data_IF_810625974099
#
_entry.id   IF_810625974099
#
_cell.length_a   1.000
_cell.length_b   1.000
_cell.length_c   1.000
_cell.angle_alpha   90.00
_cell.angle_beta   90.00
_cell.angle_gamma   90.00
#
_symmetry.space_group_name_H-M   'P 1'
#
loop_
_entity.id
_entity.type
_entity.pdbx_description
1 polymer ?
#
# COMPACT_ATOMS: atom_id res chain seq x y z
N UNK A 1 57.87 -15.19 -17.26
CA UNK A 1 57.19 -16.21 -16.59
C UNK A 1 56.59 -15.55 -15.42
N UNK A 2 57.71 -15.16 -14.51
CA UNK A 2 57.58 -14.63 -12.67
C UNK A 2 56.96 -13.33 -12.63
N UNK A 3 57.72 -11.95 -13.43
CA UNK A 3 56.97 -11.15 -13.88
C UNK A 3 55.68 -11.03 -14.02
N UNK A 4 55.14 -11.65 -14.95
CA UNK A 4 53.81 -11.96 -15.22
C UNK A 4 52.96 -12.20 -14.51
N UNK A 5 53.13 -13.20 -13.21
CA UNK A 5 52.45 -13.79 -12.40
C UNK A 5 52.35 -12.76 -11.12
N UNK A 6 53.48 -12.12 -10.95
CA UNK A 6 52.94 -10.98 -10.16
C UNK A 6 52.54 -10.09 -10.92
N UNK A 7 53.09 -9.55 -11.52
CA UNK A 7 51.95 -8.45 -12.27
C UNK A 7 49.70 -8.75 -12.12
N UNK A 8 49.78 -10.07 -12.23
CA UNK A 8 48.62 -10.70 -12.12
C UNK A 8 48.52 -11.05 -10.86
N UNK A 9 48.74 -11.18 -9.57
CA UNK A 9 48.91 -11.27 -8.12
C UNK A 9 48.37 -9.91 -7.97
N UNK A 10 49.48 -8.84 -8.73
CA UNK A 10 48.76 -7.02 -7.64
C UNK A 10 47.38 -7.09 -8.45
N UNK A 11 46.95 -7.14 -9.65
CA UNK A 11 45.84 -6.51 -10.63
C UNK A 11 44.64 -7.61 -9.51
N UNK A 12 45.02 -8.86 -9.23
CA UNK A 12 43.96 -9.98 -8.47
C UNK A 12 43.90 -9.23 -7.34
N UNK A 13 45.21 -9.07 -6.61
CA UNK A 13 44.64 -8.02 -5.52
C UNK A 13 43.85 -6.60 -5.30
N UNK A 14 44.25 -6.16 -6.36
CA UNK A 14 43.79 -4.63 -6.48
C UNK A 14 42.35 -5.07 -6.91
N UNK A 15 41.46 -6.11 -7.88
CA UNK A 15 40.40 -6.14 -7.76
C UNK A 15 39.69 -6.74 -6.46
N UNK A 16 40.09 -7.78 -5.95
CA UNK A 16 39.60 -8.07 -4.74
C UNK A 16 39.44 -6.86 -3.70
N UNK A 17 40.24 -6.09 -3.68
CA UNK A 17 40.60 -5.08 -2.87
C UNK A 17 39.81 -3.95 -3.13
N UNK A 18 39.25 -3.65 -4.51
CA UNK A 18 38.27 -2.82 -5.14
C UNK A 18 36.86 -3.49 -4.71
N UNK A 19 36.32 -4.29 -5.28
CA UNK A 19 35.21 -5.40 -4.26
C UNK A 19 34.93 -4.81 -3.27
N UNK A 20 35.93 -5.23 -2.42
CA UNK A 20 35.67 -4.98 -0.84
C UNK A 20 34.98 -3.65 -0.46
N UNK A 21 35.96 -2.84 -1.10
CA UNK A 21 35.69 -1.47 -0.84
C UNK A 21 34.76 -0.57 -1.46
N UNK A 22 34.81 -0.79 -2.69
CA UNK A 22 33.43 0.38 -3.80
C UNK A 22 32.11 0.54 -2.84
N UNK A 23 31.64 -0.49 -2.25
CA UNK A 23 30.35 -0.37 -1.77
C UNK A 23 30.00 0.50 -0.36
N UNK A 24 31.33 0.45 0.32
CA UNK A 24 31.56 1.06 1.57
C UNK A 24 31.97 2.94 0.57
N UNK A 25 32.61 3.16 -0.38
CA UNK A 25 33.24 3.80 -0.37
C UNK A 25 31.93 5.01 -1.19
N UNK A 26 30.98 3.94 -1.98
CA UNK A 26 29.97 4.86 -2.49
C UNK A 26 28.55 4.83 -1.38
N UNK A 27 28.61 3.98 -0.76
CA UNK A 27 27.28 4.60 0.45
C UNK A 27 27.88 5.41 1.31
N UNK A 28 29.35 5.85 1.47
CA UNK A 28 30.08 6.82 2.61
C UNK A 28 29.96 8.06 1.85
N UNK A 29 29.88 8.33 0.39
CA UNK A 29 29.67 9.18 -0.30
C UNK A 29 28.58 9.61 -0.42
N UNK A 30 27.55 9.41 -0.53
CA UNK A 30 25.83 9.40 -0.72
C UNK A 30 25.75 10.07 1.07
N UNK A 31 26.90 9.75 2.25
CA UNK A 31 27.10 10.58 3.40
C UNK A 31 25.75 9.92 4.10
N UNK A 32 25.17 10.35 5.55
CA UNK A 32 24.01 10.25 6.26
C UNK A 32 23.25 11.64 5.81
N UNK A 33 21.85 10.82 6.09
CA UNK A 33 20.55 11.19 6.15
C UNK A 33 20.01 11.60 7.06
N UNK A 34 18.53 12.24 7.21
CA UNK A 34 17.59 12.35 8.43
C UNK A 34 17.80 10.70 9.25
N UNK A 35 18.07 10.96 10.50
CA UNK A 35 17.22 9.90 11.25
C UNK A 35 16.20 9.66 11.95
N UNK A 36 15.84 10.78 11.90
CA UNK A 36 13.99 10.78 12.17
C UNK A 36 13.00 11.36 10.68
N UNK A 37 11.85 10.91 11.12
CA UNK A 37 11.37 11.21 10.08
C UNK A 37 9.62 11.35 10.49
N UNK A 38 8.83 12.53 10.43
CA UNK A 38 7.75 13.22 10.62
C UNK A 38 6.59 12.06 10.25
N UNK A 39 5.89 11.53 11.47
CA UNK A 39 4.84 10.33 11.25
C UNK A 39 3.76 11.11 10.59
N UNK A 40 3.57 10.13 9.33
CA UNK A 40 2.52 10.33 8.01
C UNK A 40 1.28 10.46 8.60
N UNK A 41 0.49 11.51 7.97
CA UNK A 41 -1.06 11.88 8.48
C UNK A 41 -1.72 11.77 7.38
N UNK A 42 -2.65 10.34 7.39
CA UNK A 42 -3.60 9.27 5.92
C UNK A 42 -4.75 10.75 5.57
N UNK A 43 -5.14 11.58 6.68
CA UNK A 43 -5.84 12.42 5.78
C UNK A 43 -5.34 12.89 4.79
N UNK A 44 -4.30 13.42 4.25
CA UNK A 44 -3.52 13.94 3.39
C UNK A 44 -3.31 13.18 2.42
N UNK A 45 -3.17 13.76 1.00
CA UNK A 45 -3.00 12.86 0.08
C UNK A 45 -1.49 12.83 -0.04
N UNK A 46 -0.78 13.56 0.29
CA UNK A 46 0.69 13.75 0.35
C UNK A 46 1.12 12.51 0.88
N UNK A 47 0.82 11.60 1.93
CA UNK A 47 0.85 10.58 2.73
C UNK A 47 0.40 9.88 2.19
N UNK A 48 0.17 9.53 1.19
CA UNK A 48 -0.37 8.42 0.39
C UNK A 48 0.56 8.35 -1.18
N UNK A 49 1.20 6.71 -1.83
CA UNK A 49 1.50 6.78 -2.77
C UNK A 49 0.79 7.05 -3.73
N UNK A 50 -0.06 6.64 -3.36
CA UNK A 50 -1.89 6.82 -4.60
C UNK A 50 -3.09 6.63 -3.69
N UNK A 51 -4.06 7.65 -3.92
CA UNK A 51 -5.04 7.81 -3.15
C UNK A 51 -6.20 7.93 -4.53
N UNK A 52 -7.56 7.67 -4.44
CA UNK A 52 -8.18 8.16 -5.75
C UNK A 52 -8.18 9.59 -5.32
N UNK A 53 -8.25 10.36 -6.71
CA UNK A 53 -8.48 12.07 -5.79
C UNK A 53 -9.73 12.39 -6.55
N UNK A 54 -11.01 11.69 -6.60
CA UNK A 54 -12.47 11.65 -6.53
C UNK A 54 -12.88 10.22 -5.83
N UNK A 55 -13.64 10.72 -4.58
CA UNK A 55 -14.32 9.60 -3.78
C UNK A 55 -14.99 8.80 -4.84
N UNK A 56 -14.61 6.91 -4.77
CA UNK A 56 -15.19 5.85 -5.43
C UNK A 56 -16.67 6.26 -4.93
N UNK A 57 -17.59 5.66 -5.83
CA UNK A 57 -19.17 5.03 -5.41
C UNK A 57 -18.93 4.18 -4.42
N UNK A 58 -20.10 4.68 -3.01
CA UNK A 58 -20.17 3.21 -1.99
C UNK A 58 -20.42 2.03 -2.28
N UNK A 59 -20.23 0.76 -1.00
CA UNK A 59 -21.01 -0.51 -1.63
C UNK A 59 -22.56 -0.42 -1.97
N UNK A 60 -23.29 0.39 -1.84
CA UNK A 60 -24.64 0.51 -2.04
C UNK A 60 -24.88 0.76 -4.16
N UNK A 61 -23.72 1.58 -4.45
CA UNK A 61 -23.74 1.35 -5.82
C UNK A 61 -23.98 0.13 -6.83
N UNK A 62 -24.10 -0.11 -8.01
CA UNK A 62 -24.15 -1.15 -8.80
C UNK A 62 -23.31 -0.61 -10.22
N UNK A 63 -22.22 -1.35 -10.20
CA UNK A 63 -22.22 -2.86 -9.49
C UNK A 63 -21.42 -2.58 -8.00
N UNK A 64 -21.30 -3.46 -7.23
CA UNK A 64 -20.47 -3.35 -6.34
C UNK A 64 -18.96 -3.02 -6.55
N UNK A 65 -18.54 -1.77 -5.95
CA UNK A 65 -17.20 -1.86 -6.20
C UNK A 65 -15.81 -2.32 -5.37
N UNK A 66 -15.02 -2.34 -5.85
CA UNK A 66 -13.71 -3.06 -5.24
C UNK A 66 -12.66 -2.37 -5.13
N UNK A 67 -12.17 -2.29 -4.01
CA UNK A 67 -10.75 -1.43 -4.02
C UNK A 67 -9.39 -2.31 -3.70
N UNK A 68 -8.65 -1.93 -4.50
CA UNK A 68 -7.50 -2.47 -4.26
C UNK A 68 -6.16 -1.93 -3.61
N UNK A 69 -5.84 -2.38 -2.29
CA UNK A 69 -4.56 -1.71 -0.97
C UNK A 69 -3.46 -2.45 -1.95
N UNK A 70 -2.44 -2.00 -2.62
CA UNK A 70 -0.95 -2.15 -3.22
C UNK A 70 0.12 -1.61 -2.05
N UNK A 71 0.65 -3.02 -1.17
CA UNK A 71 1.42 -2.66 -0.55
C UNK A 71 3.13 -2.34 -1.42
N UNK A 72 3.43 -1.26 -1.96
CA UNK A 72 4.76 -0.96 -2.13
C UNK A 72 5.60 -1.66 -1.70
N UNK A 73 6.96 -2.35 -2.27
CA UNK A 73 8.18 -1.83 -2.25
C UNK A 73 8.91 -0.95 -1.47
N UNK A 74 9.46 -1.07 -0.69
CA UNK A 74 10.55 -0.60 -0.17
C UNK A 74 11.24 0.62 -0.99
N UNK A 75 11.62 1.87 -0.90
CA UNK A 75 12.43 2.54 -1.92
C UNK A 75 13.76 1.74 -2.16
N UNK A 76 14.49 2.23 -3.38
CA UNK A 76 15.44 1.30 -3.62
C UNK A 76 16.55 2.18 -5.21
N UNK A 77 15.85 3.54 -4.65
CA UNK A 77 16.72 4.69 -5.36
C UNK A 77 18.12 5.29 -4.37
N UNK A 78 19.33 5.50 -4.89
CA UNK A 78 20.09 6.01 -3.96
C UNK A 78 19.84 7.15 -3.19
N UNK A 79 19.89 6.94 -1.74
CA UNK A 79 19.76 8.24 -1.03
C UNK A 79 20.65 8.49 0.14
N UNK A 80 21.12 9.01 0.67
CA UNK A 80 22.00 9.03 2.01
C UNK A 80 21.39 8.56 3.07
N UNK A 81 22.49 7.94 3.92
CA UNK A 81 21.91 6.61 4.77
C UNK A 81 21.40 7.39 5.95
N UNK A 82 19.82 6.95 6.15
CA UNK A 82 19.01 7.49 6.91
C UNK A 82 17.28 7.18 6.91
N UNK A 83 16.45 7.63 7.41
CA UNK A 83 14.99 7.77 7.37
C UNK A 83 14.46 8.63 5.77
N UNK A 84 13.93 8.16 5.33
CA UNK A 84 12.75 9.09 4.72
C UNK A 84 11.96 9.13 5.24
N UNK A 85 11.09 10.47 4.32
CA UNK A 85 10.15 10.69 4.88
C UNK A 85 8.80 9.69 3.73
N UNK A 86 7.22 9.90 4.68
CA UNK A 86 6.45 8.88 3.54
C UNK A 86 6.25 9.82 2.66
N UNK A 87 6.22 11.49 2.31
CA UNK A 87 6.01 12.13 1.47
C UNK A 87 7.37 12.18 0.86
N UNK A 88 8.17 11.29 0.70
CA UNK A 88 9.31 11.33 -0.21
C UNK A 88 9.05 11.42 -1.57
N UNK A 89 9.53 12.04 -2.29
CA UNK A 89 9.89 12.11 -3.78
C UNK A 89 10.38 11.08 -4.38
N UNK A 90 10.87 11.03 -3.82
CA UNK A 90 11.86 9.28 -4.14
C UNK A 90 11.04 7.86 -3.98
N UNK A 91 10.14 7.81 -2.58
CA UNK A 91 9.41 6.86 -2.52
C UNK A 91 8.41 6.65 -3.40
N UNK A 92 7.82 8.16 -3.90
CA UNK A 92 6.81 8.05 -5.21
C UNK A 92 6.94 7.68 -6.51
N UNK A 93 8.17 7.84 -7.01
CA UNK A 93 8.95 7.66 -8.12
C UNK A 93 9.04 5.92 -8.18
N UNK A 94 10.11 5.34 -7.31
CA UNK A 94 10.00 4.39 -7.28
C UNK A 94 8.54 3.48 -6.76
N UNK A 95 7.87 4.08 -6.69
CA UNK A 95 6.57 2.98 -6.62
C UNK A 95 6.06 3.38 -8.14
N UNK A 96 6.08 4.56 -8.83
CA UNK A 96 5.61 4.69 -10.21
C UNK A 96 6.52 3.73 -11.13
N UNK A 97 7.71 3.25 -10.82
CA UNK A 97 8.60 2.57 -11.50
C UNK A 97 8.07 1.10 -10.54
N UNK A 98 7.76 0.65 -10.12
CA UNK A 98 7.21 -0.73 -10.12
C UNK A 98 5.78 -0.71 -10.25
N UNK A 99 4.77 0.14 -10.36
CA UNK A 99 3.44 -0.21 -11.21
C UNK A 99 3.41 -0.42 -12.42
N UNK A 100 4.58 0.46 -13.05
CA UNK A 100 4.93 0.22 -14.57
C UNK A 100 5.98 -0.98 -15.04
N UNK A 101 6.69 -1.58 -14.20
CA UNK A 101 7.70 -2.14 -13.94
C UNK A 101 6.54 -3.80 -13.71
N UNK A 102 5.73 -4.17 -12.82
CA UNK A 102 4.75 -4.95 -12.12
C UNK A 102 3.55 -4.87 -13.34
N UNK A 103 3.19 -4.11 -14.31
CA UNK A 103 2.03 -3.92 -15.22
C UNK A 103 0.88 -3.77 -14.55
N UNK A 104 1.25 -2.88 -13.52
CA UNK A 104 -0.06 -3.01 -12.44
C UNK A 104 -0.72 -0.87 -13.03
N UNK A 105 0.03 -0.38 -13.40
CA UNK A 105 -0.73 0.98 -14.08
C UNK A 105 -1.32 1.21 -15.52
N UNK A 106 -2.07 0.22 -15.83
CA UNK A 106 -2.92 -0.36 -17.17
C UNK A 106 -4.11 0.33 -17.39
N UNK A 107 -4.86 0.40 -15.77
CA UNK A 107 -6.17 -0.12 -15.43
C UNK A 107 -6.84 1.28 -14.96
N UNK A 108 -7.50 2.25 -15.91
CA UNK A 108 -8.03 3.50 -15.36
C UNK A 108 -9.46 3.24 -14.29
N UNK A 109 -10.10 2.27 -14.17
CA UNK A 109 -11.39 1.91 -13.78
C UNK A 109 -10.79 0.82 -12.33
N UNK A 110 -9.39 0.51 -12.18
CA UNK A 110 -9.09 0.26 -10.61
C UNK A 110 -9.07 0.96 -9.31
N UNK A 111 -9.94 0.84 -8.73
CA UNK A 111 -9.64 2.06 -7.36
C UNK A 111 -8.29 1.78 -6.26
N UNK A 112 -7.40 2.10 -6.95
CA UNK A 112 -6.14 1.77 -5.68
C UNK A 112 -5.79 2.76 -4.33
N UNK A 113 -5.24 2.10 -3.64
CA UNK A 113 -5.02 2.77 -2.12
C UNK A 113 -3.73 2.27 -2.02
N UNK A 114 -2.70 2.87 -1.93
CA UNK A 114 -1.45 2.51 -1.88
C UNK A 114 -0.58 3.71 -0.92
N UNK A 115 -0.87 2.90 0.52
CA UNK A 115 0.09 3.97 1.70
C UNK A 115 1.50 4.22 1.43
N UNK A 116 1.70 5.09 1.63
CA UNK A 116 3.57 5.91 2.03
C UNK A 116 3.65 5.46 3.61
N UNK A 117 4.78 4.96 3.94
CA UNK A 117 5.74 4.62 4.92
C UNK A 117 6.80 5.48 5.06
N UNK A 118 7.83 5.30 6.44
CA UNK A 118 8.42 6.05 6.82
C UNK A 118 9.56 4.53 6.49
N UNK A 119 10.86 5.12 5.07
CA UNK A 119 11.25 3.89 4.70
C UNK A 119 12.44 4.34 4.62
N UNK A 120 13.45 3.49 5.16
CA UNK A 120 15.28 3.19 5.24
C UNK A 120 15.62 3.42 4.00
N UNK A 121 16.30 4.55 3.94
CA UNK A 121 16.92 4.66 2.12
C UNK A 121 18.38 3.16 2.47
N UNK A 122 18.17 3.41 1.41
CA UNK A 122 18.98 2.22 0.38
C UNK A 122 20.28 2.34 0.89
N UNK A 123 21.34 3.04 1.26
CA UNK A 123 21.91 3.44 2.21
C UNK A 123 22.36 3.03 3.23
N UNK A 124 21.64 2.56 3.85
CA UNK A 124 20.78 2.51 5.52
C UNK A 124 21.47 1.16 5.90
N UNK A 125 22.54 1.37 7.02
CA UNK A 125 22.84 -0.74 7.41
C UNK A 125 21.87 -1.15 7.89
N UNK A 126 22.03 -2.17 8.24
CA UNK A 126 21.23 -3.80 8.86
C UNK A 126 20.07 -2.93 10.14
N UNK A 127 20.60 -2.58 11.03
CA UNK A 127 19.92 -1.71 12.03
C UNK A 127 19.26 -0.91 12.15
N UNK A 128 19.59 0.15 11.03
CA UNK A 128 18.58 0.76 11.04
C UNK A 128 17.36 0.41 9.74
N UNK A 129 18.07 -0.45 9.43
CA UNK A 129 16.61 -1.22 8.20
C UNK A 129 16.00 -1.94 9.05
N UNK A 130 16.26 -2.72 10.15
CA UNK A 130 15.48 -3.34 11.00
C UNK A 130 14.07 -2.73 11.80
N UNK A 131 14.53 -1.36 12.29
CA UNK A 131 14.17 -0.56 13.33
C UNK A 131 13.20 -0.15 12.29
N UNK A 132 13.71 0.72 11.21
CA UNK A 132 12.64 1.34 9.72
C UNK A 132 11.52 0.39 9.23
N UNK A 133 11.81 -1.18 9.55
CA UNK A 133 10.69 -2.01 9.06
C UNK A 133 9.64 -2.15 9.84
N UNK A 134 10.27 -1.76 11.38
CA UNK A 134 9.21 -2.15 12.58
C UNK A 134 8.32 -0.78 12.09
N UNK A 135 8.60 0.37 11.85
CA UNK A 135 7.75 1.72 11.59
C UNK A 135 6.98 2.03 10.53
N UNK A 136 7.67 1.25 9.53
CA UNK A 136 6.86 1.28 8.05
C UNK A 136 5.61 0.20 8.35
N UNK A 137 5.77 -0.56 9.17
CA UNK A 137 4.54 -1.24 9.61
C UNK A 137 3.02 -0.79 10.41
N UNK A 138 3.74 -0.24 11.13
CA UNK A 138 3.17 0.91 12.25
C UNK A 138 2.47 1.82 11.49
N UNK A 139 3.19 2.48 10.81
CA UNK A 139 2.48 3.52 9.40
C UNK A 139 1.25 2.51 8.71
N UNK A 140 1.41 1.49 7.82
CA UNK A 140 0.52 0.85 6.82
C UNK A 140 -0.29 0.14 7.91
N UNK A 141 -0.09 0.13 8.82
CA UNK A 141 -1.20 0.16 10.08
C UNK A 141 -2.32 1.27 9.83
N UNK A 142 -1.75 2.31 10.33
CA UNK A 142 -2.21 3.50 10.56
C UNK A 142 -3.24 4.02 9.20
N UNK A 143 -2.26 3.52 7.91
CA UNK A 143 -3.15 3.90 6.86
C UNK A 143 -4.21 3.20 6.33
N UNK A 144 -4.20 1.86 6.92
CA UNK A 144 -5.55 0.78 6.62
C UNK A 144 -6.52 1.23 7.83
N UNK A 145 -6.28 1.63 8.79
CA UNK A 145 -6.99 2.14 9.64
C UNK A 145 -7.98 3.39 9.28
N UNK A 146 -7.49 4.36 8.72
CA UNK A 146 -7.70 5.37 7.81
C UNK A 146 -8.55 4.97 7.02
N UNK A 147 -8.13 4.36 5.93
CA UNK A 147 -9.06 3.71 5.10
C UNK A 147 -10.13 3.01 5.65
N UNK A 148 -9.82 2.27 6.14
CA UNK A 148 -11.24 1.24 6.49
C UNK A 148 -12.56 2.41 7.17
N UNK A 149 -11.87 3.43 8.17
CA UNK A 149 -12.62 4.03 8.58
C UNK A 149 -13.61 5.29 7.54
N UNK A 150 -12.49 6.00 6.94
CA UNK A 150 -13.45 6.64 6.08
C UNK A 150 -13.59 6.90 4.69
N UNK A 151 -12.55 6.30 4.01
CA UNK A 151 -12.51 5.71 2.51
C UNK A 151 -13.00 4.55 1.51
N UNK A 152 -12.99 3.12 2.73
CA UNK A 152 -13.75 1.86 2.48
C UNK A 152 -14.95 2.30 1.85
N UNK A 153 -15.88 2.77 2.38
CA UNK A 153 -17.49 3.03 1.91
C UNK A 153 -18.09 2.22 1.97
N UNK A 154 -18.04 0.83 2.31
CA UNK A 154 -18.59 -0.84 2.43
C UNK A 154 -18.11 -1.40 0.98
N UNK A 155 -17.24 -0.54 0.12
CA UNK A 155 -16.56 -1.40 -1.05
C UNK A 155 -16.19 -2.64 -0.61
N UNK A 156 -15.90 -3.93 -1.35
CA UNK A 156 -14.91 -5.00 -1.47
C UNK A 156 -13.66 -4.37 -1.18
N UNK A 157 -12.57 -5.16 -0.96
CA UNK A 157 -11.12 -5.26 -0.45
C UNK A 157 -10.57 -5.96 -0.65
N UNK A 158 -9.67 -5.70 -1.80
CA UNK A 158 -7.92 -7.17 -2.10
C UNK A 158 -6.73 -6.36 -1.69
N UNK A 159 -6.07 -7.09 -1.09
CA UNK A 159 -4.73 -6.67 -0.56
C UNK A 159 -3.32 -7.45 -1.67
N UNK A 160 -2.47 -6.13 -2.34
CA UNK A 160 -2.07 -7.05 -3.02
C UNK A 160 -0.27 -6.46 -2.64
N UNK A 161 0.17 -7.45 -2.40
CA UNK A 161 1.55 -7.46 -1.88
C UNK A 161 3.48 -7.59 -3.03
N UNK A 162 3.71 -6.42 -2.38
CA UNK A 162 5.10 -6.57 -3.21
C UNK A 162 6.06 -7.61 -2.90
N UNK A 163 7.30 -7.89 -3.77
CA UNK A 163 8.29 -8.42 -2.88
C UNK A 163 9.00 -7.91 -1.61
N UNK A 164 9.24 -8.59 -0.78
CA UNK A 164 10.07 -7.89 0.55
C UNK A 164 9.04 -6.78 1.31
N UNK A 165 7.61 -7.15 1.52
CA UNK A 165 6.77 -5.82 1.54
C UNK A 165 6.24 -7.01 3.34
N UNK A 166 7.02 -8.24 3.57
CA UNK A 166 6.48 -9.33 5.02
C UNK A 166 5.77 -8.58 5.87
N UNK A 167 6.52 -7.38 6.34
CA UNK A 167 6.35 -6.20 7.98
C UNK A 167 5.07 -5.73 7.50
N UNK A 168 5.09 -4.99 6.09
CA UNK A 168 4.00 -3.52 5.65
C UNK A 168 2.65 -5.33 5.82
N UNK A 169 2.68 -5.79 5.43
CA UNK A 169 1.73 -6.78 5.04
C UNK A 169 1.20 -7.26 6.48
N UNK A 170 1.60 -7.77 7.60
CA UNK A 170 1.73 -7.73 8.74
C UNK A 170 0.94 -6.62 9.48
N UNK A 171 1.28 -5.68 9.00
CA UNK A 171 0.36 -4.04 9.63
C UNK A 171 -0.87 -3.52 9.05
N UNK A 172 -0.64 -4.05 7.96
CA UNK A 172 -2.20 -4.22 7.03
C UNK A 172 -3.12 -5.22 7.54
N UNK A 173 -2.66 -6.26 7.74
CA UNK A 173 -3.84 -7.01 8.44
C UNK A 173 -4.21 -6.98 9.83
N UNK A 174 -3.19 -6.41 10.86
CA UNK A 174 -3.28 -6.04 11.87
C UNK A 174 -4.65 -4.95 12.54
N UNK A 175 -4.32 -4.13 11.23
CA UNK A 175 -5.36 -3.07 11.35
C UNK A 175 -7.05 -3.67 10.10
N UNK A 176 -7.12 -4.09 9.93
CA UNK A 176 -8.12 -4.95 8.97
C UNK A 176 -9.10 -5.42 10.13
N UNK A 177 -10.91 -4.80 10.22
CA UNK A 177 -11.67 -5.42 10.68
C UNK A 177 -11.71 -7.18 11.13
N UNK A 178 -11.81 -7.37 12.17
CA UNK A 178 -12.46 -9.31 12.07
C UNK A 178 -14.16 -9.37 11.99
N UNK A 179 -14.99 -8.01 12.36
CA UNK A 179 -16.10 -8.33 12.00
C UNK A 179 -16.80 -9.23 10.77
N UNK A 180 -18.00 -9.78 10.58
CA UNK A 180 -18.17 -10.44 9.65
C UNK A 180 -18.64 -10.02 8.49
N UNK A 181 -19.40 -8.36 8.60
CA UNK A 181 -19.62 -7.37 7.79
C UNK A 181 -18.19 -7.02 6.97
N UNK A 182 -17.66 -6.76 7.48
CA UNK A 182 -16.26 -6.67 6.73
C UNK A 182 -15.47 -7.49 5.86
N UNK A 183 -15.42 -8.63 6.98
CA UNK A 183 -14.53 -10.50 6.63
C UNK A 183 -15.88 -10.84 5.37
N UNK A 184 -17.09 -10.33 5.24
CA UNK A 184 -17.59 -11.29 3.60
C UNK A 184 -17.05 -10.19 2.68
N UNK A 185 -17.05 -8.75 2.68
CA UNK A 185 -16.42 -8.34 1.25
C UNK A 185 -14.54 -8.11 1.60
N UNK A 186 -13.87 -8.68 2.40
CA UNK A 186 -12.48 -9.08 2.24
C UNK A 186 -12.29 -10.01 0.96
N UNK A 187 -11.98 -9.52 -0.16
CA UNK A 187 -11.47 -10.97 -1.02
C UNK A 187 -9.75 -11.44 -1.13
N UNK A 188 -8.86 -10.82 -0.20
CA UNK A 188 -8.06 -11.62 1.05
C UNK A 188 -6.84 -11.00 0.22
N UNK A 189 -5.43 -11.97 0.22
CA UNK A 189 -4.63 -11.49 -0.05
C UNK A 189 -3.53 -11.89 -1.94
N UNK A 190 -3.13 -11.17 -2.22
CA UNK A 190 -2.13 -11.76 -3.26
C UNK A 190 -0.90 -11.52 -3.51
N UNK A 191 -0.23 -12.73 -2.81
CA UNK A 191 1.62 -12.42 -2.36
C UNK A 191 2.24 -12.94 -3.96
N UNK A 192 3.11 -12.04 -4.32
CA UNK A 192 4.58 -12.09 -5.05
C UNK A 192 4.76 -14.16 -4.70
N UNK A 193 5.37 -14.53 -5.84
CA UNK A 193 6.07 -16.06 -5.67
C UNK A 193 6.81 -16.38 -4.82
N UNK A 194 7.31 -15.53 -4.34
CA UNK A 194 8.54 -15.89 -3.42
C UNK A 194 8.28 -15.84 -2.16
N UNK A 195 6.92 -15.52 -1.35
CA UNK A 195 6.44 -15.73 -0.31
C UNK A 195 5.33 -16.86 -0.45
N UNK A 196 5.86 -17.40 0.85
CA UNK A 196 5.53 -18.61 1.60
C UNK A 196 3.52 -18.61 1.85
N UNK A 197 2.65 -19.04 0.68
CA UNK A 197 1.20 -19.04 1.13
C UNK A 197 0.93 -19.66 2.34
N UNK A 198 1.34 -20.67 2.87
CA UNK A 198 1.01 -21.59 3.86
C UNK A 198 1.19 -20.76 5.22
N UNK A 199 2.48 -20.00 5.16
CA UNK A 199 2.47 -19.20 6.65
C UNK A 199 1.53 -18.19 6.25
N UNK A 200 1.03 -17.67 5.00
CA UNK A 200 -0.27 -16.71 5.59
C UNK A 200 -1.23 -16.45 5.72
N UNK A 201 -1.40 -18.08 5.68
CA UNK A 201 -3.02 -18.42 5.13
C UNK A 201 -3.77 -18.25 7.12
N UNK A 202 -2.48 -18.44 7.82
CA UNK A 202 -3.46 -18.22 9.04
C UNK A 202 -3.39 -16.89 9.49
N UNK A 203 -2.26 -16.34 9.00
CA UNK A 203 -3.01 -14.60 9.55
C UNK A 203 -3.83 -13.61 8.90
N UNK A 204 -3.95 -14.37 7.55
CA UNK A 204 -4.88 -13.42 6.86
C UNK A 204 -6.18 -13.83 7.52
N UNK A 205 -6.31 -14.82 7.89
CA UNK A 205 -7.72 -15.47 8.64
C UNK A 205 -8.84 -15.47 7.21
N UNK A 206 -10.21 -15.41 7.72
CA UNK A 206 -11.41 -15.50 6.85
C UNK A 206 -10.97 -14.49 5.98
N UNK A 207 -11.85 -14.66 5.22
CA UNK A 207 -12.37 -13.87 4.06
C UNK A 207 -13.67 -13.94 3.11
N UNK A 208 -14.17 -13.57 2.36
CA UNK A 208 -15.45 -13.76 1.44
C UNK A 208 -15.41 -14.80 0.62
N UNK A 209 -16.69 -15.53 0.82
CA UNK A 209 -17.30 -17.11 -0.31
C UNK A 209 -17.03 -16.66 -1.39
N UNK A 210 -16.39 -15.57 -1.86
CA UNK A 210 -16.18 -15.09 -3.27
C UNK A 210 -15.44 -15.96 -3.84
N UNK A 211 -14.15 -16.02 -3.48
CA UNK A 211 -12.61 -16.64 -3.44
C UNK A 211 -12.54 -17.34 -2.93
N UNK A 212 -12.28 -18.66 -3.78
CA UNK A 212 -11.59 -20.41 -3.35
C UNK A 212 -10.15 -19.96 -2.38
N UNK A 213 -9.71 -19.31 -2.25
CA UNK A 213 -8.61 -19.01 -1.29
C UNK A 213 -8.78 -18.01 -0.86
N UNK A 214 -8.34 -17.65 0.58
CA UNK A 214 -7.97 -15.95 1.07
C UNK A 214 -6.61 -15.71 0.62
N UNK A 215 -5.62 -16.57 0.39
CA UNK A 215 -4.24 -16.04 0.11
C UNK A 215 -3.91 -16.89 -1.30
N UNK A 216 -3.26 -16.01 -1.92
CA UNK A 216 -2.91 -16.68 -3.30
C UNK A 216 -1.54 -15.93 -4.02
N UNK A 217 -0.89 -16.93 -4.35
CA UNK A 217 0.52 -16.47 -5.22
C UNK A 217 -0.14 -15.90 -6.12
N UNK A 218 0.73 -15.11 -6.91
CA UNK A 218 0.61 -14.32 -8.49
C UNK A 218 2.41 -14.52 -8.69
N UNK A 219 2.36 -13.77 -9.56
CA UNK A 219 3.53 -14.68 -10.88
C UNK A 219 4.95 -13.84 -10.42
N UNK A 220 4.77 -12.10 -9.90
CA UNK A 220 5.33 -11.53 -9.61
C UNK A 220 6.59 -11.74 -8.67
N UNK A 221 7.96 -11.42 -9.00
CA UNK A 221 8.99 -11.59 -8.38
C UNK A 221 9.97 -10.51 -8.73
N UNK A 222 10.79 -10.55 -7.79
CA UNK A 222 12.11 -9.70 -7.48
C UNK A 222 12.84 -10.40 -7.68
N UNK A 223 13.94 -9.39 -8.81
CA UNK A 223 15.52 -10.00 -8.76
C UNK A 223 16.23 -9.07 -8.88
N UNK A 224 17.71 -9.24 -8.15
CA UNK A 224 18.56 -8.33 -8.33
C UNK A 224 19.42 -7.81 -9.77
N UNK A 225 19.49 -6.93 -10.49
CA UNK A 225 20.24 -6.58 -11.88
C UNK A 225 21.75 -7.22 -11.31
N UNK A 226 21.53 -7.56 -12.34
CA UNK A 226 23.11 -8.29 -12.80
C UNK A 226 24.38 -7.69 -12.45
N UNK A 227 25.23 -8.05 -11.22
CA UNK A 227 26.36 -7.28 -11.18
C UNK A 227 27.45 -6.97 -11.66
N UNK A 228 27.48 -5.59 -12.47
CA UNK A 228 28.94 -5.42 -12.56
C UNK A 228 29.80 -5.03 -11.78
N UNK A 229 30.93 -5.97 -12.23
CA UNK A 229 32.38 -6.32 -11.34
C UNK A 229 32.57 -4.40 -10.71
N UNK A 230 32.68 -3.72 -11.63
CA UNK A 230 32.98 -2.44 -11.19
C UNK A 230 32.02 -1.11 -11.22
N UNK A 231 30.79 -1.57 -10.42
CA UNK A 231 29.75 -0.53 -10.37
C UNK A 231 30.08 -0.51 -8.62
N UNK A 232 29.48 0.08 -7.57
CA UNK A 232 29.44 0.38 -6.61
C UNK A 232 27.38 -0.58 -6.59
N UNK A 233 27.33 -0.82 -5.33
CA UNK A 233 26.10 -1.26 -4.82
C UNK A 233 25.53 -0.62 -3.99
N UNK A 234 24.76 -0.83 -3.51
CA UNK A 234 24.01 -0.25 -1.75
C UNK A 234 23.34 -0.83 -1.38
N UNK A 235 23.60 -1.11 0.06
CA UNK A 235 22.99 -2.31 1.08
C UNK A 235 21.68 -2.93 0.52
N UNK A 236 20.74 -1.62 -0.53
CA UNK A 236 19.47 -2.11 -0.74
C UNK A 236 20.12 -1.67 -1.98
N UNK A 237 20.03 -3.03 -3.32
CA UNK A 237 19.90 -2.68 -4.44
C UNK A 237 18.67 -2.30 -5.16
N UNK A 238 19.07 -1.75 -6.37
CA UNK A 238 17.69 -1.55 -7.05
C UNK A 238 16.94 -3.12 -7.25
N UNK A 239 15.53 -3.14 -7.06
CA UNK A 239 15.68 -4.55 -7.61
C UNK A 239 14.47 -4.64 -9.08
N UNK A 240 15.01 -5.40 -9.52
CA UNK A 240 13.86 -5.70 -11.15
C UNK A 240 12.90 -6.70 -10.67
N UNK A 241 11.49 -5.87 -11.15
CA UNK A 241 10.13 -7.05 -10.71
C UNK A 241 10.27 -7.60 -12.44
N UNK A 242 9.52 -9.06 -12.05
CA UNK A 242 9.48 -9.45 -12.98
C UNK A 242 8.19 -10.69 -13.26
N UNK A 243 7.18 -10.88 -14.07
CA UNK A 243 5.95 -11.40 -13.90
C UNK A 243 5.63 -12.28 -15.51
N UNK A 244 4.73 -13.02 -15.60
CA UNK A 244 4.55 -13.61 -16.97
C UNK A 244 3.47 -12.90 -17.80
N UNK A 245 3.48 -11.51 -17.33
CA UNK A 245 2.07 -11.16 -18.45
C UNK A 245 0.63 -11.22 -17.85
N UNK A 246 0.48 -11.21 -16.67
CA UNK A 246 -0.89 -11.89 -16.15
C UNK A 246 -1.27 -10.88 -14.90
N UNK A 247 -0.37 -10.64 -13.95
CA UNK A 247 -0.70 -10.00 -12.74
C UNK A 247 -1.71 -8.83 -13.17
N UNK A 248 -2.49 -7.44 -13.76
CA UNK A 248 -2.94 -7.22 -13.63
C UNK A 248 -4.47 -7.62 -13.98
N UNK A 249 -4.71 -8.97 -15.10
CA UNK A 249 -5.80 -9.45 -15.61
C UNK A 249 -5.98 -10.38 -14.05
N UNK A 250 -5.04 -11.43 -13.53
CA UNK A 250 -5.49 -12.00 -12.02
C UNK A 250 -6.06 -11.32 -11.01
N UNK A 251 -5.56 -9.83 -10.82
CA UNK A 251 -6.22 -8.53 -9.97
C UNK A 251 -7.31 -8.36 -9.94
N UNK A 252 -7.99 -8.08 -11.31
CA UNK A 252 -8.97 -7.74 -12.30
C UNK A 252 -9.80 -8.94 -12.39
N UNK A 253 -9.51 -9.89 -12.78
CA UNK A 253 -10.48 -11.17 -12.47
C UNK A 253 -10.76 -11.54 -10.86
N UNK A 254 -10.39 -11.66 -10.03
CA UNK A 254 -10.04 -11.39 -8.49
C UNK A 254 -11.52 -10.35 -8.25
N UNK A 255 -11.01 -9.15 -8.31
CA UNK A 255 -11.81 -7.93 -8.53
C UNK A 255 -13.45 -8.04 -8.56
N UNK A 256 -13.08 -8.61 -10.22
CA UNK A 256 -14.34 -9.02 -10.51
C UNK A 256 -15.32 -10.06 -9.84
N UNK A 257 -14.98 -11.23 -9.59
CA UNK A 257 -15.50 -12.23 -9.25
C UNK A 257 -15.88 -11.88 -7.65
N UNK A 258 -15.27 -10.64 -6.84
CA UNK A 258 -15.51 -10.77 -5.69
C UNK A 258 -16.69 -9.42 -5.65
N UNK A 259 -16.88 -8.78 -6.58
CA UNK A 259 -17.55 -7.52 -7.50
C UNK A 259 -19.22 -8.31 -7.75
N UNK A 260 -18.66 -9.25 -8.01
CA UNK A 260 -20.31 -9.76 -8.97
C UNK A 260 -21.02 -10.72 -7.55
N UNK A 261 -20.21 -11.54 -6.67
CA UNK A 261 -20.58 -12.44 -5.61
C UNK A 261 -21.24 -11.51 -4.81
N UNK A 262 -20.41 -10.42 -4.42
CA UNK A 262 -20.89 -9.22 -3.54
C UNK A 262 -22.45 -8.60 -4.20
N UNK A 263 -22.60 -8.50 -5.39
CA UNK A 263 -24.08 -8.16 -5.90
C UNK A 263 -24.76 -9.06 -5.80
N UNK A 264 -24.94 -10.26 -5.60
CA UNK A 264 -25.37 -11.26 -5.69
C UNK A 264 -26.18 -11.95 -4.16
N UNK A 265 -25.13 -11.85 -3.41
CA UNK A 265 -25.40 -12.52 -2.60
C UNK A 265 -25.86 -11.59 -0.87
N UNK A 266 -24.96 -10.62 -0.91
CA UNK A 266 -25.08 -9.37 0.43
C UNK A 266 -26.45 -8.40 0.13
N UNK A 267 -26.93 -7.94 0.88
CA UNK A 267 -27.70 -6.79 0.97
C UNK A 267 -27.19 -5.94 0.77
N UNK A 268 -27.53 -4.90 -0.07
CA UNK A 268 -26.68 -3.43 -0.46
C UNK A 268 -26.98 -2.73 1.04
N UNK A 269 -25.69 -2.11 1.17
CA UNK A 269 -26.21 -1.00 2.45
C UNK A 269 -26.88 -0.24 1.96
N UNK A 270 -27.46 0.43 3.15
CA UNK A 270 -28.08 1.77 2.83
C UNK A 270 -27.12 3.09 2.65
N UNK A 271 -27.02 3.76 1.27
CA UNK A 271 -26.48 5.02 1.23
C UNK A 271 -26.08 5.77 2.63
N UNK A 272 -25.56 5.86 3.17
CA UNK A 272 -25.29 7.08 4.42
C UNK A 272 -26.47 8.51 3.82
N UNK A 273 -27.19 8.92 4.54
CA UNK A 273 -27.54 9.73 4.34
C UNK A 273 -27.09 11.49 4.54
N UNK A 274 -26.60 12.11 3.40
CA UNK A 274 -26.10 13.41 3.29
C UNK A 274 -26.15 14.18 3.90
N UNK A 275 -25.68 14.82 5.23
CA UNK A 275 -25.64 15.23 6.38
C UNK A 275 -26.14 16.62 5.69
N UNK A 276 -26.37 17.48 4.77
CA UNK A 276 -26.53 18.36 4.17
C UNK A 276 -27.75 18.51 3.88
N UNK A 277 -28.24 17.52 3.69
CA UNK A 277 -30.14 17.24 3.62
C UNK A 277 -30.33 17.20 4.78
N UNK A 278 -30.16 16.96 6.19
CA UNK A 278 -30.75 16.48 7.05
C UNK A 278 -30.56 18.23 8.04
N UNK A 279 -29.11 18.98 7.39
CA UNK A 279 -29.55 20.37 8.02
C UNK A 279 -30.42 21.32 7.36
N UNK A 280 -31.04 20.72 6.38
CA UNK A 280 -32.08 21.56 5.61
C UNK A 280 -33.45 21.92 6.97
N UNK A 281 -33.17 22.68 7.81
CA UNK A 281 -34.18 22.85 8.72
C UNK A 281 -35.48 23.38 7.59
N UNK A 282 -36.04 21.94 8.04
CA UNK A 282 -37.60 22.44 7.32
C UNK A 282 -38.22 23.41 8.43
N UNK A 283 -37.85 24.78 7.53
CA UNK A 283 -38.90 26.14 8.00
C UNK A 283 -40.28 25.26 7.66
N UNK A 284 -40.93 25.00 8.93
CA UNK A 284 -42.49 24.83 9.25
C UNK A 284 -42.67 26.27 9.17
N UNK A 285 -43.39 26.48 8.11
CA UNK A 285 -44.43 27.85 7.86
C UNK A 285 -44.98 27.59 9.61
N UNK A 286 -45.21 28.49 9.81
CA UNK A 286 -45.59 29.20 11.05
C UNK A 286 -47.07 28.79 11.24
N UNK A 287 -47.91 27.46 12.07
CA UNK A 287 -49.05 27.74 11.57
C UNK A 287 -49.55 28.32 12.39
N UNK A 288 -50.29 29.60 11.95
CA UNK A 288 -51.31 30.18 12.55
C UNK A 288 -52.36 30.24 12.61
N UNK A 289 -53.10 30.02 13.86
CA UNK A 289 -55.05 30.27 13.77
C UNK A 289 -55.25 30.95 13.38
N UNK A 290 -55.95 30.97 12.30
CA UNK A 290 -57.01 31.65 12.30
C UNK A 290 -57.62 32.75 13.31
N UNK A 291 -57.10 34.04 13.42
CA UNK A 291 -57.08 35.31 14.18
C UNK A 291 -56.39 35.17 15.61
N UNK A 292 -55.39 34.43 15.45
CA UNK A 292 -54.16 35.33 16.56
C UNK A 292 -52.75 35.55 16.09
N UNK A 293 -52.18 36.46 16.44
CA UNK A 293 -50.61 37.58 16.15
C UNK A 293 -49.76 36.48 16.94
N UNK A 294 -50.06 35.37 17.34
CA UNK A 294 -49.03 34.62 18.32
C UNK A 294 -48.65 33.52 17.44
N UNK A 295 -47.21 32.75 17.16
CA UNK A 295 -46.95 31.60 16.97
C UNK A 295 -46.91 30.73 18.24
N UNK A 296 -47.04 29.70 17.80
CA UNK A 296 -47.06 28.30 18.70
C UNK A 296 -46.14 27.08 18.23
N UNK A 297 -44.59 27.76 17.30
CA UNK A 297 -43.93 26.45 16.72
C UNK A 297 -42.81 26.11 18.36
N UNK A 298 -43.09 25.58 18.37
CA UNK A 298 -42.17 25.31 19.85
C UNK A 298 -42.74 25.01 21.65
N UNK A 299 -44.11 25.29 21.15
CA UNK A 299 -44.70 24.45 22.40
C UNK A 299 -44.57 22.94 22.82
N UNK A 300 -43.54 22.26 22.76
CA UNK A 300 -43.10 20.78 23.42
C UNK A 300 -44.22 21.23 25.00
N UNK A 301 -45.24 20.40 25.13
CA UNK A 301 -45.85 20.65 26.98
C UNK A 301 -45.15 19.20 27.24
N UNK A 302 -44.62 19.59 28.50
CA UNK A 302 -43.58 18.85 29.47
C UNK A 302 -44.10 17.03 28.99
#
# INVERSE_FOLDING_TARGET
MRPILIALGIIAALAVGWVAFKDRVYASWLGQGEREAAEPDYSFEEDWLQRPAETPPGGWASPWGVDIIVLAPYPTTPQPAGLLPASSVVSKGDYADFMDEAGLSSDESAVIYAPSYRAPSPASGKRMRTEASALASRDVAAAVSRYVSADNRKRGVLIVAAPGTEALLEGALGALPSDEDFRQRFGGVMLPADMDVAEWTEAVGACSGAVEACVVSTSLTASKPVRRFFLPSLPRPRLVYSYDGTLAQSVEARAETLSVWLEETLPKPAEPFDTWAAEEVVDVAPIRRPNSERDISGERGN
#
